data_IF_137518813866
#
_entry.id   IF_137518813866
#
_cell.length_a   1.000
_cell.length_b   1.000
_cell.length_c   1.000
_cell.angle_alpha   90.00
_cell.angle_beta   90.00
_cell.angle_gamma   90.00
#
_symmetry.space_group_name_H-M   'P 1'
#
loop_
_entity.id
_entity.type
_entity.pdbx_description
1 polymer ?
#
# COMPACT_ATOMS: atom_id res chain seq x y z
N UNK A 1 7.09 -32.89 16.12
CA UNK A 1 7.39 -33.57 15.09
C UNK A 1 7.12 -35.06 14.36
N UNK A 2 7.45 -36.06 15.45
CA UNK A 2 7.37 -37.40 15.55
C UNK A 2 5.97 -37.56 15.30
N UNK A 3 5.28 -36.80 16.40
CA UNK A 3 3.36 -37.37 16.38
C UNK A 3 2.38 -36.62 15.59
N UNK A 4 3.73 -35.75 14.23
CA UNK A 4 2.90 -36.07 13.03
C UNK A 4 3.17 -36.75 11.82
N UNK A 5 3.38 -37.67 12.04
CA UNK A 5 4.29 -38.71 11.00
C UNK A 5 5.64 -39.02 10.37
N UNK A 6 6.70 -37.43 10.65
CA UNK A 6 7.94 -37.46 10.03
C UNK A 6 8.75 -38.82 10.43
N UNK A 7 9.33 -39.13 9.52
CA UNK A 7 10.33 -40.44 9.89
C UNK A 7 11.41 -39.66 10.59
N UNK A 8 12.17 -38.40 10.68
CA UNK A 8 13.04 -37.86 10.95
C UNK A 8 12.89 -36.88 12.14
N UNK A 9 14.22 -36.91 12.80
CA UNK A 9 14.06 -35.78 14.05
C UNK A 9 14.36 -34.64 13.58
N UNK A 10 13.56 -33.76 13.78
CA UNK A 10 13.31 -32.24 13.86
C UNK A 10 14.72 -31.41 13.88
N UNK A 11 15.80 -32.33 15.21
CA UNK A 11 17.12 -31.39 15.15
C UNK A 11 18.42 -31.91 14.66
N UNK A 12 18.04 -32.70 13.33
CA UNK A 12 19.16 -32.91 12.36
C UNK A 12 18.67 -31.95 10.88
N UNK A 13 17.25 -31.41 10.78
CA UNK A 13 16.84 -30.46 9.92
C UNK A 13 17.15 -29.00 9.66
N UNK A 14 17.68 -28.65 8.38
CA UNK A 14 18.18 -27.20 8.65
C UNK A 14 17.20 -26.43 9.10
N UNK A 15 17.24 -24.66 9.18
CA UNK A 15 16.40 -24.03 9.41
C UNK A 15 15.47 -23.96 8.07
N UNK A 16 14.13 -23.29 8.60
CA UNK A 16 13.60 -23.43 7.15
C UNK A 16 14.06 -22.16 6.25
N UNK A 17 13.42 -21.89 5.17
CA UNK A 17 14.01 -20.57 4.01
C UNK A 17 12.72 -20.44 3.76
N UNK A 18 12.13 -19.22 4.44
CA UNK A 18 11.00 -18.12 3.84
C UNK A 18 11.26 -18.36 2.27
N UNK A 19 9.91 -19.14 1.83
CA UNK A 19 9.30 -18.60 0.22
C UNK A 19 9.12 -16.86 0.06
N UNK A 20 9.54 -16.56 -0.70
CA UNK A 20 9.28 -15.02 -0.77
C UNK A 20 7.95 -14.77 -1.37
N UNK A 21 7.44 -15.90 -2.48
CA UNK A 21 6.01 -15.61 -3.10
C UNK A 21 5.16 -15.79 -2.53
N UNK A 22 5.07 -17.03 -1.49
CA UNK A 22 4.15 -17.33 -0.18
C UNK A 22 4.28 -15.88 1.26
N UNK A 23 5.11 -15.00 1.43
CA UNK A 23 5.51 -13.93 1.70
C UNK A 23 5.02 -12.60 1.63
N UNK A 24 4.29 -12.38 0.38
CA UNK A 24 4.04 -11.39 -0.42
C UNK A 24 2.56 -11.16 0.13
N UNK A 25 2.57 -9.86 0.22
CA UNK A 25 1.13 -9.68 0.72
C UNK A 25 0.17 -9.10 -0.53
N UNK A 26 -0.94 -9.94 -0.60
CA UNK A 26 -1.90 -9.77 -1.32
C UNK A 26 -2.17 -8.39 -1.62
N UNK A 27 -2.83 -7.49 -0.81
CA UNK A 27 -2.80 -5.72 -0.33
C UNK A 27 -1.67 -5.17 0.17
N UNK A 28 -1.65 -3.68 -0.11
CA UNK A 28 -0.45 -2.78 0.36
C UNK A 28 -1.31 -1.98 0.86
N UNK A 29 -1.53 -1.05 2.08
CA UNK A 29 -1.53 0.24 2.24
C UNK A 29 -0.85 1.43 1.96
N UNK A 30 -1.81 1.82 0.80
CA UNK A 30 -0.96 3.14 0.10
C UNK A 30 -1.61 5.02 1.51
N UNK A 31 -0.40 5.30 1.80
CA UNK A 31 -0.52 6.85 2.72
C UNK A 31 -0.91 7.34 1.50
N UNK A 32 -2.05 8.35 1.83
CA UNK A 32 -2.53 9.30 0.69
C UNK A 32 -2.02 10.81 1.76
N UNK A 33 -1.69 11.95 0.76
CA UNK A 33 -1.06 13.00 1.29
C UNK A 33 -1.82 14.20 0.80
N UNK A 34 -2.01 15.40 1.49
CA UNK A 34 -2.37 16.65 0.53
C UNK A 34 -1.15 17.60 1.55
N UNK A 35 -0.36 18.43 0.29
CA UNK A 35 0.69 19.09 0.67
C UNK A 35 1.30 18.38 1.85
N UNK A 36 1.76 17.17 1.19
CA UNK A 36 3.12 16.62 2.40
C UNK A 36 2.44 16.04 3.54
N UNK A 37 1.20 16.16 3.98
CA UNK A 37 0.93 15.76 5.35
C UNK A 37 -0.20 14.17 4.57
N UNK A 38 -0.12 13.70 5.90
CA UNK A 38 -0.90 12.22 5.70
C UNK A 38 -2.76 12.69 5.93
N UNK A 39 -3.43 12.28 5.36
CA UNK A 39 -4.85 12.45 5.21
C UNK A 39 -5.95 11.28 4.73
N UNK A 40 -5.28 10.27 3.97
CA UNK A 40 -5.63 8.62 4.00
C UNK A 40 -4.84 7.66 3.72
N UNK A 41 -5.28 6.65 4.27
CA UNK A 41 -4.78 5.61 3.27
C UNK A 41 -5.56 5.05 2.41
N UNK A 42 -4.80 4.13 1.30
CA UNK A 42 -6.02 3.22 0.18
C UNK A 42 -5.61 2.28 0.75
N UNK A 43 -6.23 1.02 0.43
CA UNK A 43 -5.92 -0.51 0.30
C UNK A 43 -5.88 -0.91 -0.78
N UNK A 44 -5.10 -1.24 -2.05
CA UNK A 44 -4.80 -1.61 -3.23
C UNK A 44 -3.81 -2.84 -3.38
N UNK A 45 -4.42 -3.94 -3.51
CA UNK A 45 -3.28 -4.61 -4.54
C UNK A 45 -1.96 -4.18 -5.42
N UNK A 46 -0.96 -4.81 -5.03
CA UNK A 46 0.94 -4.21 -6.15
C UNK A 46 0.18 -3.66 -7.37
N UNK A 47 -0.33 -4.50 -8.11
CA UNK A 47 -0.52 -4.44 -9.32
C UNK A 47 -1.75 -3.44 -9.38
N UNK A 48 -2.30 -3.00 -8.73
CA UNK A 48 -3.17 -1.30 -8.65
C UNK A 48 -2.46 -0.74 -9.65
N UNK A 49 -3.50 -0.70 -11.17
CA UNK A 49 -2.75 0.73 -12.23
C UNK A 49 -2.72 2.23 -12.03
N UNK A 50 -2.00 2.65 -11.80
CA UNK A 50 -1.17 4.36 -11.20
C UNK A 50 -2.92 5.27 -11.41
N UNK A 51 -3.53 5.10 -12.50
CA UNK A 51 -4.67 5.64 -12.87
C UNK A 51 -5.71 5.23 -11.99
N UNK A 52 -5.64 4.29 -11.61
CA UNK A 52 -7.01 3.41 -10.73
C UNK A 52 -6.56 4.19 -8.94
N UNK A 53 -5.05 4.07 -8.96
CA UNK A 53 -4.73 4.61 -7.44
C UNK A 53 -5.16 6.07 -7.64
N UNK A 54 -4.83 6.73 -8.75
CA UNK A 54 -5.09 8.50 -8.52
C UNK A 54 -6.61 8.76 -8.49
N UNK A 55 -7.42 8.36 -9.03
CA UNK A 55 -8.46 8.21 -8.77
C UNK A 55 -9.55 7.65 -7.70
N UNK A 56 -8.70 6.88 -6.76
CA UNK A 56 -9.29 6.29 -5.47
C UNK A 56 -8.63 7.71 -4.22
N UNK A 57 -7.87 8.08 -4.63
CA UNK A 57 -6.74 9.07 -3.91
C UNK A 57 -7.73 10.38 -3.28
N UNK A 58 -8.35 10.86 -5.18
CA UNK A 58 -8.88 11.89 -5.79
C UNK A 58 -10.60 11.82 -4.89
N UNK A 59 -11.18 10.92 -4.99
CA UNK A 59 -12.50 10.07 -4.74
C UNK A 59 -12.32 9.74 -2.85
N UNK A 60 -11.27 9.79 -1.89
CA UNK A 60 -11.80 10.00 -1.12
C UNK A 60 -12.28 11.66 -0.13
N UNK A 61 -13.11 11.10 0.72
CA UNK A 61 -13.77 12.04 1.45
C UNK A 61 -12.85 12.53 2.11
N UNK A 62 -11.58 12.25 2.63
CA UNK A 62 -10.98 12.79 3.47
C UNK A 62 -9.91 13.81 2.74
N UNK A 63 -9.43 13.87 1.58
CA UNK A 63 -8.47 14.75 0.65
C UNK A 63 -9.77 15.38 0.29
N UNK A 64 -11.01 14.58 -0.01
CA UNK A 64 -11.90 16.24 -0.89
C UNK A 64 -11.92 17.20 0.13
N UNK A 65 -12.25 16.63 1.68
CA UNK A 65 -11.80 17.76 2.85
C UNK A 65 -11.19 18.86 2.58
N UNK A 66 -10.00 18.32 2.66
CA UNK A 66 -8.77 19.65 2.24
C UNK A 66 -8.44 20.24 1.30
N UNK A 67 -8.84 19.79 -0.23
CA UNK A 67 -9.20 20.72 -1.49
C UNK A 67 -10.34 21.21 -1.22
N UNK A 68 -11.37 21.11 -0.37
CA UNK A 68 -12.30 22.28 -0.15
C UNK A 68 -12.77 22.95 -1.53
N UNK A 69 -13.13 21.92 -2.58
CA UNK A 69 -13.69 22.21 -3.55
C UNK A 69 -12.79 22.78 -4.64
N UNK A 70 -11.38 22.94 -4.21
CA UNK A 70 -10.25 23.59 -5.68
C UNK A 70 -9.58 22.48 -6.41
N UNK A 71 -9.79 22.41 -7.57
CA UNK A 71 -8.90 21.62 -8.52
C UNK A 71 -7.30 21.01 -7.97
N UNK A 72 -6.67 20.02 -8.01
CA UNK A 72 -5.31 19.62 -7.29
C UNK A 72 -4.57 20.44 -8.55
N UNK A 73 -3.38 20.90 -8.13
CA UNK A 73 -2.05 21.44 -9.18
C UNK A 73 -2.02 20.28 -9.67
N UNK A 74 -1.66 19.37 -8.72
CA UNK A 74 -0.68 18.26 -9.45
C UNK A 74 -1.02 17.20 -8.69
N UNK A 75 -0.68 15.33 -8.76
CA UNK A 75 -0.83 14.17 -8.11
C UNK A 75 0.11 13.99 -8.28
N UNK A 76 0.94 13.59 -7.82
CA UNK A 76 2.52 12.67 -7.55
C UNK A 76 1.88 11.44 -6.96
N UNK A 77 2.44 10.40 -7.70
CA UNK A 77 2.60 8.89 -7.02
C UNK A 77 3.91 8.57 -7.21
N UNK A 78 4.23 7.88 -6.15
CA UNK A 78 5.50 7.26 -5.63
C UNK A 78 5.02 5.60 -5.50
N UNK A 79 5.21 4.42 -7.11
CA UNK A 79 4.46 3.42 -6.85
C UNK A 79 5.12 2.79 -5.34
N UNK A 80 3.84 1.88 -4.81
CA UNK A 80 3.96 1.46 -3.72
C UNK A 80 4.54 2.20 -2.03
N UNK A 81 4.45 3.39 -2.16
CA UNK A 81 5.16 3.99 -1.41
C UNK A 81 3.61 5.05 -1.14
N UNK A 82 3.32 6.39 -1.66
CA UNK A 82 2.28 7.05 -1.53
C UNK A 82 1.99 7.60 -2.81
N UNK A 83 0.66 8.17 -2.46
CA UNK A 83 0.11 9.25 -3.20
C UNK A 83 0.28 11.16 -2.75
N UNK A 84 0.97 12.19 -3.24
CA UNK A 84 0.14 13.09 -2.82
C UNK A 84 -0.29 14.00 -3.26
N UNK A 85 -1.10 14.66 -3.64
CA UNK A 85 -2.40 15.26 -4.07
C UNK A 85 -1.54 17.15 -3.66
N UNK A 86 -1.38 17.75 -4.53
CA UNK A 86 -0.53 19.13 -4.07
C UNK A 86 -1.99 20.12 -4.43
N UNK A 87 -2.29 21.22 -3.68
CA UNK A 87 -3.16 22.22 -3.74
C UNK A 87 -2.27 23.49 -4.48
N UNK A 88 -3.42 23.84 -5.05
CA UNK A 88 -2.46 25.31 -6.29
C UNK A 88 -2.52 26.46 -4.86
N UNK A 89 -1.25 27.09 -5.44
CA UNK A 89 -0.80 28.14 -3.87
C UNK A 89 -1.85 29.33 -4.01
N UNK A 90 -2.35 29.69 -2.94
CA UNK A 90 -2.94 31.12 -3.15
C UNK A 90 -2.28 32.10 -3.90
#
# INVERSE_FOLDING_TARGET
WERRGHPYSIHRQAWPVADPELAAADTVELPVQVDGKLRDRLVVTPDTPAEEIERMALASEHVQRYLAGREPLRVIQIPGRLVNVVTPRD
#
